data_IF_054617210578
#
_entry.id   IF_054617210578
#
_cell.length_a   1.000
_cell.length_b   1.000
_cell.length_c   1.000
_cell.angle_alpha   90.00
_cell.angle_beta   90.00
_cell.angle_gamma   90.00
#
_symmetry.space_group_name_H-M   'P 1'
#
loop_
_entity.id
_entity.type
_entity.pdbx_description
1 polymer ?
#
# COMPACT_ATOMS: atom_id res chain seq x y z
N UNK A 1 -7.08 -4.04 -9.88
CA UNK A 1 -6.59 -3.76 -8.99
C UNK A 1 -6.84 -3.16 -8.14
N UNK A 2 -6.95 -3.38 -6.73
CA UNK A 2 -7.60 -2.59 -5.54
C UNK A 2 -6.48 -1.68 -5.48
N UNK A 3 -7.02 -0.38 -4.53
CA UNK A 3 -6.04 0.86 -4.09
C UNK A 3 -5.22 0.97 -2.98
N UNK A 4 -6.33 0.05 -2.04
CA UNK A 4 -5.97 -0.34 -0.80
C UNK A 4 -6.23 -1.78 -0.27
N UNK A 5 -5.33 -2.38 0.27
CA UNK A 5 -5.86 -3.87 0.89
C UNK A 5 -5.83 -3.55 2.75
N UNK A 6 -6.55 -4.49 3.10
CA UNK A 6 -6.21 -4.61 5.03
C UNK A 6 -5.87 -6.14 5.45
N UNK A 7 -4.64 -6.76 5.73
CA UNK A 7 -4.51 -7.73 6.20
C UNK A 7 -4.39 -7.87 7.43
N UNK A 8 -4.72 -9.14 8.27
CA UNK A 8 -4.72 -9.56 9.53
C UNK A 8 -3.71 -11.04 9.60
N UNK A 9 -3.39 -11.55 9.10
CA UNK A 9 -2.88 -12.78 8.93
C UNK A 9 -1.54 -12.91 8.21
N UNK A 10 -0.90 -13.99 8.63
CA UNK A 10 0.37 -14.13 7.55
C UNK A 10 -0.66 -14.70 6.49
N UNK A 11 0.23 -15.18 5.08
CA UNK A 11 0.20 -16.58 3.90
C UNK A 11 1.53 -16.96 3.73
N UNK A 12 1.48 -17.98 2.97
CA UNK A 12 2.78 -18.18 2.66
C UNK A 12 3.42 -17.78 1.87
N UNK A 13 2.83 -16.39 0.85
CA UNK A 13 3.71 -15.97 0.26
C UNK A 13 3.94 -14.28 0.54
N UNK A 14 3.11 -14.20 2.16
CA UNK A 14 3.58 -12.61 2.74
C UNK A 14 3.12 -12.94 4.18
N UNK A 15 4.52 -13.33 4.94
CA UNK A 15 4.57 -13.66 6.26
C UNK A 15 5.68 -12.51 7.20
N UNK A 16 6.55 -11.30 6.07
CA UNK A 16 7.44 -11.10 6.56
C UNK A 16 7.08 -9.99 7.61
N UNK A 17 5.83 -9.40 7.66
CA UNK A 17 5.51 -8.95 8.63
C UNK A 17 4.99 -9.23 9.87
N UNK A 18 4.66 -10.09 10.12
CA UNK A 18 4.58 -11.09 11.29
C UNK A 18 2.99 -10.69 11.79
N UNK A 19 2.43 -10.74 10.98
CA UNK A 19 0.75 -10.46 11.10
C UNK A 19 0.26 -11.53 12.21
N UNK A 20 0.50 -12.48 12.52
CA UNK A 20 -0.21 -13.60 13.06
C UNK A 20 0.10 -13.48 14.91
N UNK A 21 0.28 -11.95 15.20
CA UNK A 21 -0.25 -11.68 16.62
C UNK A 21 -0.92 -10.94 16.58
N UNK A 22 -1.57 -10.65 18.02
CA UNK A 22 -2.52 -10.69 18.54
C UNK A 22 -2.86 -9.00 18.70
N UNK A 23 -4.14 -8.81 17.61
CA UNK A 23 -4.31 -7.74 17.47
C UNK A 23 -3.81 -6.88 16.43
N UNK A 24 -2.67 -7.56 15.40
CA UNK A 24 -1.86 -7.14 14.79
C UNK A 24 -2.76 -7.01 13.35
N UNK A 25 -2.89 -5.71 12.44
CA UNK A 25 -3.14 -5.94 10.88
C UNK A 25 -2.19 -4.92 10.16
N UNK A 26 -2.27 -5.05 9.18
CA UNK A 26 -1.39 -4.40 8.06
C UNK A 26 -2.63 -3.60 6.99
N UNK A 27 -2.60 -2.25 6.91
CA UNK A 27 -2.90 -1.71 5.89
C UNK A 27 -1.96 -1.38 4.68
N UNK A 28 -2.17 -1.45 3.42
CA UNK A 28 -1.46 -2.11 2.20
C UNK A 28 -1.69 -0.77 1.27
N UNK A 29 -1.17 0.08 0.83
CA UNK A 29 -1.69 1.58 -0.22
C UNK A 29 -0.63 0.96 -1.55
N UNK A 30 -1.59 1.45 -2.92
CA UNK A 30 -0.53 0.90 -3.84
C UNK A 30 -0.67 2.83 -4.44
N UNK A 31 0.53 3.09 -4.31
CA UNK A 31 0.51 4.36 -5.01
C UNK A 31 0.83 4.88 -6.31
N UNK A 32 0.96 5.60 -7.09
CA UNK A 32 1.81 6.07 -8.16
C UNK A 32 2.67 5.95 -7.94
N UNK A 33 3.63 5.61 -8.93
CA UNK A 33 5.55 5.44 -8.91
C UNK A 33 6.04 7.03 -8.39
N UNK A 34 5.60 7.92 -8.70
CA UNK A 34 6.39 8.99 -8.17
C UNK A 34 6.21 9.64 -6.19
N UNK A 35 4.94 9.20 -5.99
CA UNK A 35 4.37 9.27 -4.78
C UNK A 35 5.14 7.96 -4.19
N UNK A 36 5.57 7.06 -4.60
CA UNK A 36 6.26 5.84 -3.98
C UNK A 36 8.01 6.53 -4.03
N UNK A 37 8.12 6.95 -4.79
CA UNK A 37 9.77 7.08 -4.48
C UNK A 37 9.95 8.79 -3.72
N UNK A 38 9.00 9.46 -3.42
CA UNK A 38 9.22 10.24 -2.48
C UNK A 38 9.10 10.15 -0.98
N UNK A 39 8.96 8.76 -0.78
CA UNK A 39 8.47 8.02 0.44
C UNK A 39 9.12 6.86 0.35
N UNK A 40 9.92 6.26 -0.01
CA UNK A 40 11.06 5.29 0.10
C UNK A 40 12.41 5.82 0.05
N UNK A 41 13.25 5.42 0.35
CA UNK A 41 14.95 5.35 0.25
C UNK A 41 14.74 3.90 -0.39
N UNK A 42 15.65 3.71 -1.64
CA UNK A 42 15.93 2.84 -2.31
C UNK A 42 17.57 2.54 -1.76
N UNK A 43 17.79 1.45 -1.67
CA UNK A 43 18.85 0.71 -0.55
C UNK A 43 18.84 0.74 0.97
N UNK A 44 17.65 1.64 1.37
CA UNK A 44 17.58 1.32 3.23
C UNK A 44 16.82 -0.46 3.29
N UNK A 45 17.18 -0.48 5.02
CA UNK A 45 16.79 -1.62 5.40
C UNK A 45 15.92 -0.94 6.22
N UNK A 46 14.81 -1.84 5.96
CA UNK A 46 13.31 -1.78 7.05
C UNK A 46 12.67 -2.53 7.93
N UNK A 47 12.63 -2.24 9.16
CA UNK A 47 12.23 -3.33 9.89
C UNK A 47 10.90 -3.36 9.35
N UNK A 48 10.57 -4.46 8.30
CA UNK A 48 9.21 -4.76 7.76
C UNK A 48 8.04 -5.06 9.25
N UNK A 49 8.52 -5.30 10.38
CA UNK A 49 7.63 -5.77 11.70
C UNK A 49 6.94 -4.94 12.14
N UNK A 50 7.82 -3.52 12.40
CA UNK A 50 7.51 -2.18 13.03
C UNK A 50 5.96 -1.68 13.18
N UNK A 51 5.73 -1.41 13.82
CA UNK A 51 4.53 -1.01 14.38
C UNK A 51 3.90 0.39 13.93
N UNK A 52 3.34 1.00 13.65
CA UNK A 52 2.83 2.24 13.52
C UNK A 52 3.92 3.29 12.97
N UNK A 53 4.63 2.59 11.49
CA UNK A 53 5.77 3.26 10.63
C UNK A 53 5.15 3.13 9.29
N UNK A 54 5.24 3.85 8.23
CA UNK A 54 4.98 3.75 6.96
C UNK A 54 6.29 3.34 6.20
N UNK A 55 6.21 2.19 5.78
CA UNK A 55 7.27 1.46 5.37
C UNK A 55 6.83 1.11 3.88
N UNK A 56 8.33 0.63 2.89
CA UNK A 56 7.61 -0.14 1.99
C UNK A 56 6.89 -1.77 2.26
N UNK A 57 5.81 -1.91 1.20
CA UNK A 57 5.49 -3.71 0.93
C UNK A 57 6.72 -4.49 1.18
N UNK A 58 6.88 -5.58 2.40
CA UNK A 58 7.96 -6.57 2.27
C UNK A 58 8.41 -7.32 0.84
N UNK A 59 6.72 -7.66 0.27
CA UNK A 59 6.57 -7.84 -0.83
C UNK A 59 6.52 -7.63 -2.36
N UNK A 60 5.28 -6.13 -2.07
CA UNK A 60 4.92 -5.55 -3.41
C UNK A 60 5.43 -4.11 -3.49
N UNK A 61 6.68 -3.74 -3.13
CA UNK A 61 7.43 -2.39 -2.78
C UNK A 61 7.99 -2.24 -4.25
N UNK A 62 8.41 -3.45 -5.07
CA UNK A 62 8.73 -2.72 -6.45
C UNK A 62 7.31 -2.61 -7.16
N UNK A 63 5.84 -2.99 -6.98
CA UNK A 63 5.06 -2.05 -7.26
C UNK A 63 4.20 -1.08 -7.04
N UNK A 64 5.41 -0.42 -5.84
CA UNK A 64 4.82 0.66 -5.57
C UNK A 64 3.77 1.37 -4.31
N UNK A 65 3.76 -0.25 -3.48
CA UNK A 65 3.38 -0.70 -2.60
C UNK A 65 3.67 -0.01 -1.31
N UNK A 66 3.22 0.88 -0.41
CA UNK A 66 3.56 1.03 1.14
C UNK A 66 2.34 0.49 1.98
N UNK A 67 3.23 0.15 3.09
CA UNK A 67 2.43 -0.71 4.48
C UNK A 67 2.64 0.20 5.53
N UNK A 68 1.75 0.18 6.29
CA UNK A 68 1.79 0.47 8.35
C UNK A 68 1.01 -0.79 8.59
N UNK A 69 1.77 -1.27 9.76
CA UNK A 69 1.25 -1.81 11.29
C UNK A 69 -0.18 -0.88 12.03
N UNK A 70 -0.89 -1.84 12.20
CA UNK A 70 -1.65 -1.08 13.37
C UNK A 70 -1.57 0.49 13.72
N UNK A 71 -1.62 1.72 12.38
CA UNK A 71 -1.45 2.65 12.02
C UNK A 71 -2.18 3.84 13.18
N UNK A 72 -1.64 4.33 14.34
CA UNK A 72 -2.38 5.41 15.42
C UNK A 72 -1.65 6.56 15.25
N UNK A 73 -0.54 6.69 15.36
CA UNK A 73 0.06 8.13 15.06
C UNK A 73 0.15 8.30 13.66
N UNK A 74 0.48 7.63 12.79
CA UNK A 74 0.73 7.53 11.25
C UNK A 74 -0.84 7.91 10.46
N UNK A 75 -1.76 7.41 11.49
CA UNK A 75 -2.83 7.84 10.71
C UNK A 75 -3.67 8.61 9.39
N UNK A 76 -3.28 10.27 9.85
CA UNK A 76 -3.45 11.11 9.49
C UNK A 76 -2.44 10.91 8.06
N UNK A 77 -1.42 10.55 7.80
CA UNK A 77 -0.63 10.57 6.85
C UNK A 77 -1.04 9.21 5.99
N UNK A 78 -1.54 8.37 6.83
CA UNK A 78 -1.91 6.91 6.00
C UNK A 78 -3.22 7.57 5.35
N UNK A 79 -3.99 8.28 5.75
CA UNK A 79 -5.00 8.47 5.40
C UNK A 79 -4.84 10.03 4.44
N UNK A 80 -4.40 10.20 3.82
CA UNK A 80 -3.70 11.10 2.98
C UNK A 80 -3.40 10.56 1.77
N UNK A 81 -2.32 9.27 2.04
CA UNK A 81 -2.06 8.47 1.05
C UNK A 81 -3.18 7.52 0.80
N UNK A 82 -4.15 7.19 1.14
CA UNK A 82 -5.20 6.76 0.94
C UNK A 82 -6.03 7.37 -0.22
N UNK A 83 -6.56 8.82 -0.07
CA UNK A 83 -6.83 9.66 -0.63
C UNK A 83 -6.34 9.87 -2.04
N UNK A 84 -5.17 10.04 -1.86
CA UNK A 84 -4.81 10.27 -3.14
C UNK A 84 -4.23 8.67 -3.80
N UNK A 85 -4.30 7.71 -3.42
CA UNK A 85 -4.41 6.35 -4.23
C UNK A 85 -5.84 5.81 -4.75
N UNK A 86 -6.89 6.69 -3.91
CA UNK A 86 -8.47 6.44 -4.40
C UNK A 86 -8.48 7.59 -5.52
N UNK A 87 -7.95 8.55 -5.53
CA UNK A 87 -8.15 9.06 -6.91
C UNK A 87 -7.56 9.22 -8.18
N UNK A 88 -6.05 8.17 -7.67
CA UNK A 88 -5.41 7.62 -8.81
C UNK A 88 -6.27 6.82 -9.60
N UNK A 89 -7.03 5.75 -8.28
CA UNK A 89 -7.64 4.50 -8.57
C UNK A 89 -9.04 4.86 -10.17
N UNK A 90 -9.43 6.02 -9.41
CA UNK A 90 -11.20 6.55 -10.30
C UNK A 90 -10.57 6.80 -11.53
N UNK A 91 -9.89 7.47 -11.27
CA UNK A 91 -9.00 8.09 -12.84
C UNK A 91 -8.47 6.82 -13.56
N UNK A 92 -7.83 5.88 -13.41
CA UNK A 92 -7.26 4.58 -13.72
C UNK A 92 -8.85 3.77 -14.51
N UNK A 93 -9.15 4.26 -13.70
CA UNK A 93 -11.06 3.21 -13.76
C UNK A 93 -11.71 4.11 -14.98
N UNK A 94 -11.74 5.52 -15.19
CA UNK A 94 -12.85 6.23 -16.03
C UNK A 94 -11.71 5.82 -17.03
N UNK A 95 -10.55 6.04 -17.16
CA UNK A 95 -9.57 6.17 -18.46
C UNK A 95 -9.88 4.65 -19.35
N UNK A 96 -9.99 3.43 -18.55
CA UNK A 96 -10.30 1.67 -18.82
C UNK A 96 -11.37 1.76 -19.06
N UNK A 97 -12.47 2.50 -18.99
CA UNK A 97 -13.72 2.08 -19.21
C UNK A 97 -14.18 3.13 -20.36
N UNK A 98 -13.62 4.09 -20.91
CA UNK A 98 -13.46 4.79 -22.32
C UNK A 98 -12.60 4.26 -23.21
N UNK A 99 -12.08 3.41 -23.26
CA UNK A 99 -11.22 2.70 -23.95
C UNK A 99 -12.05 1.21 -24.26
N UNK A 100 -12.49 0.55 -23.42
CA UNK A 100 -13.20 -0.56 -23.63
C UNK A 100 -14.80 0.21 -24.73
N UNK A 101 -14.67 1.15 -24.51
CA UNK A 101 -16.09 2.14 -25.02
C UNK A 101 -15.70 2.54 -26.26
N UNK A 102 -14.49 2.70 -26.57
CA UNK A 102 -14.10 3.08 -27.90
C UNK A 102 -13.86 1.74 -29.08
N UNK A 103 -13.54 0.27 -28.42
CA UNK A 103 -13.21 -0.55 -29.14
C UNK A 103 -14.20 -0.88 -30.03
N UNK A 104 -14.35 -0.84 -31.24
CA UNK A 104 -15.04 -1.47 -32.52
C UNK A 104 -15.51 -2.73 -31.81
#
# INVERSE_FOLDING_TARGET
MPWATLVTHDDPYDSASRLDRDGVFRLNIGLPRDRFAELVEPGREYDVTALDVLLPHPVYGGQHWVCVLNPVRTWPRARGLLDEAYDFAVRKFANADRRRSARP
#
